data_IF_961760620280
#
_entry.id   IF_961760620280
#
_cell.length_a   1.000
_cell.length_b   1.000
_cell.length_c   1.000
_cell.angle_alpha   90.00
_cell.angle_beta   90.00
_cell.angle_gamma   90.00
#
_symmetry.space_group_name_H-M   'P 1'
#
loop_
_entity.id
_entity.type
_entity.pdbx_description
1 polymer ?
#
# COMPACT_ATOMS: atom_id res chain seq x y z
N UNK A 1 -31.05 -9.91 -31.97
CA UNK A 1 -30.62 -11.42 -31.46
C UNK A 1 -29.35 -11.42 -31.27
N UNK A 2 -29.03 -11.70 -32.43
CA UNK A 2 -26.83 -12.04 -32.20
C UNK A 2 -25.74 -10.70 -31.61
N UNK A 3 -26.26 -9.59 -31.71
CA UNK A 3 -25.91 -8.81 -31.22
C UNK A 3 -25.93 -8.69 -29.47
N UNK A 4 -27.38 -8.87 -29.24
CA UNK A 4 -27.24 -9.03 -27.14
C UNK A 4 -27.05 -10.23 -26.86
N UNK A 5 -26.80 -11.84 -27.81
CA UNK A 5 -26.66 -12.57 -27.23
C UNK A 5 -24.77 -12.80 -27.06
N UNK A 6 -24.12 -12.12 -28.48
CA UNK A 6 -22.77 -11.69 -28.27
C UNK A 6 -22.38 -11.05 -27.22
N UNK A 7 -23.13 -9.86 -26.87
CA UNK A 7 -22.83 -8.71 -25.23
C UNK A 7 -23.24 -9.48 -23.79
N UNK A 8 -24.09 -10.72 -24.00
CA UNK A 8 -24.52 -11.63 -22.87
C UNK A 8 -23.42 -12.58 -22.95
N UNK A 9 -22.79 -12.85 -23.64
CA UNK A 9 -21.35 -13.85 -23.86
C UNK A 9 -20.12 -13.06 -23.38
N UNK A 10 -19.70 -11.89 -23.74
CA UNK A 10 -18.83 -10.98 -23.30
C UNK A 10 -18.81 -10.69 -22.01
N UNK A 11 -20.03 -9.96 -21.64
CA UNK A 11 -19.79 -9.98 -19.94
C UNK A 11 -19.94 -10.75 -19.00
N UNK A 12 -20.61 -12.14 -19.43
CA UNK A 12 -21.04 -13.30 -18.66
C UNK A 12 -19.11 -13.64 -18.66
N UNK A 13 -18.36 -14.16 -19.87
CA UNK A 13 -16.72 -14.45 -20.30
C UNK A 13 -15.93 -13.56 -19.07
N UNK A 14 -16.24 -12.52 -19.23
CA UNK A 14 -15.78 -11.18 -18.63
C UNK A 14 -15.73 -11.43 -16.98
N UNK A 15 -17.00 -11.39 -16.55
CA UNK A 15 -17.35 -11.84 -15.17
C UNK A 15 -17.14 -13.14 -14.67
N UNK A 16 -16.87 -13.58 -15.30
CA UNK A 16 -16.52 -15.52 -15.09
C UNK A 16 -15.27 -15.65 -15.20
N UNK A 17 -14.39 -14.54 -15.09
CA UNK A 17 -12.77 -14.81 -14.72
C UNK A 17 -12.43 -14.28 -13.19
N UNK A 18 -13.37 -13.21 -12.51
CA UNK A 18 -13.56 -12.66 -11.46
C UNK A 18 -14.13 -12.90 -10.35
N UNK A 19 -15.24 -13.72 -10.73
CA UNK A 19 -16.89 -14.08 -9.88
C UNK A 19 -16.92 -15.77 -9.78
N UNK A 20 -17.92 -16.47 -8.97
CA UNK A 20 -18.44 -17.50 -8.99
C UNK A 20 -19.42 -17.61 -10.46
N UNK A 21 -19.72 -18.81 -11.35
CA UNK A 21 -20.51 -18.26 -12.32
C UNK A 21 -22.00 -18.28 -11.98
N UNK A 22 -22.40 -18.45 -10.97
CA UNK A 22 -23.86 -18.28 -10.48
C UNK A 22 -24.05 -16.43 -10.34
N UNK A 23 -23.04 -15.78 -9.28
CA UNK A 23 -22.90 -14.53 -9.47
C UNK A 23 -22.47 -14.11 -10.91
N UNK A 24 -21.77 -14.55 -11.15
CA UNK A 24 -21.21 -13.57 -12.97
C UNK A 24 -22.40 -13.65 -13.69
N UNK A 25 -23.40 -14.65 -14.17
CA UNK A 25 -24.64 -14.59 -14.69
C UNK A 25 -25.66 -13.42 -14.02
N UNK A 26 -25.79 -13.40 -12.69
CA UNK A 26 -26.38 -12.80 -12.13
C UNK A 26 -26.17 -10.96 -12.35
N UNK A 27 -24.58 -10.86 -12.49
CA UNK A 27 -23.97 -9.48 -12.46
C UNK A 27 -24.48 -9.12 -13.97
N UNK A 28 -24.03 -9.91 -14.95
CA UNK A 28 -24.05 -10.00 -16.33
C UNK A 28 -25.11 -9.36 -16.47
N UNK A 29 -26.58 -9.76 -16.32
CA UNK A 29 -27.86 -9.69 -16.43
C UNK A 29 -28.30 -8.48 -16.16
N UNK A 30 -27.93 -8.19 -14.84
CA UNK A 30 -27.81 -6.39 -14.49
C UNK A 30 -27.59 -5.63 -14.69
N UNK A 31 -26.04 -5.67 -15.15
CA UNK A 31 -25.46 -4.71 -16.07
C UNK A 31 -25.87 -4.68 -17.28
N UNK A 32 -26.45 -5.81 -17.83
CA UNK A 32 -27.00 -5.17 -19.33
C UNK A 32 -28.48 -4.72 -19.19
N UNK A 33 -29.02 -5.15 -18.99
CA UNK A 33 -30.33 -4.44 -18.23
C UNK A 33 -30.26 -2.96 -17.83
N UNK A 34 -29.72 -2.90 -17.20
CA UNK A 34 -29.13 -0.99 -16.61
C UNK A 34 -28.78 -0.67 -17.72
N UNK A 35 -27.72 -1.06 -18.84
CA UNK A 35 -26.90 -0.31 -20.01
C UNK A 35 -27.76 -0.06 -21.03
N UNK A 36 -28.96 -0.84 -20.94
CA UNK A 36 -30.45 -0.50 -21.84
C UNK A 36 -30.12 -0.60 -23.37
N UNK A 37 -28.92 -1.48 -23.48
CA UNK A 37 -28.40 -1.61 -25.20
C UNK A 37 -27.74 -0.59 -26.19
N UNK A 38 -28.02 0.84 -25.56
CA UNK A 38 -27.26 1.68 -25.95
C UNK A 38 -25.60 1.82 -26.20
N UNK A 39 -25.11 2.46 -26.90
CA UNK A 39 -23.76 2.49 -27.32
C UNK A 39 -22.56 3.08 -25.60
N UNK A 40 -23.65 4.00 -25.35
CA UNK A 40 -23.22 4.65 -24.11
C UNK A 40 -23.24 4.58 -22.89
N UNK A 41 -24.27 3.61 -22.59
CA UNK A 41 -25.04 2.49 -21.43
C UNK A 41 -23.75 1.57 -21.49
N UNK A 42 -23.65 0.75 -22.76
CA UNK A 42 -22.60 -0.38 -22.60
C UNK A 42 -21.19 0.31 -22.40
N UNK A 43 -20.64 1.39 -23.24
CA UNK A 43 -19.41 1.88 -22.83
C UNK A 43 -19.02 2.52 -21.37
N UNK A 44 -20.37 2.79 -20.83
CA UNK A 44 -20.19 3.27 -19.20
C UNK A 44 -20.13 1.90 -18.27
N UNK A 45 -21.20 0.80 -18.68
CA UNK A 45 -20.77 -0.55 -18.16
C UNK A 45 -19.69 -1.11 -17.90
N UNK A 46 -19.01 -0.99 -19.44
CA UNK A 46 -17.26 -1.74 -19.44
C UNK A 46 -16.57 -0.58 -18.87
N UNK A 47 -16.40 0.38 -18.65
CA UNK A 47 -15.71 1.47 -17.87
C UNK A 47 -15.78 0.85 -16.41
N UNK A 48 -17.25 0.71 -16.06
CA UNK A 48 -17.35 0.47 -14.17
C UNK A 48 -16.69 -1.13 -14.33
N UNK A 49 -17.03 -2.43 -15.04
CA UNK A 49 -16.64 -3.26 -15.16
C UNK A 49 -15.03 -3.54 -14.81
N UNK A 50 -14.55 -3.06 -15.82
CA UNK A 50 -13.02 -3.07 -15.84
C UNK A 50 -12.40 -2.02 -14.96
N UNK A 51 -13.03 -0.96 -14.70
CA UNK A 51 -12.19 -0.18 -13.04
C UNK A 51 -12.47 -1.01 -11.86
N UNK A 52 -13.92 -1.96 -11.46
CA UNK A 52 -14.06 -2.76 -10.59
C UNK A 52 -13.33 -3.48 -10.37
N UNK A 53 -13.07 -4.58 -11.64
CA UNK A 53 -12.22 -5.88 -11.92
C UNK A 53 -11.00 -5.59 -12.12
N UNK A 54 -10.59 -5.06 -12.77
CA UNK A 54 -9.29 -4.88 -13.53
C UNK A 54 -8.69 -3.61 -13.38
N UNK A 55 -8.85 -2.52 -12.53
CA UNK A 55 -8.35 -0.99 -12.56
C UNK A 55 -7.07 -0.65 -13.03
N UNK A 56 -6.99 0.31 -14.10
CA UNK A 56 -5.58 0.61 -14.44
C UNK A 56 -4.65 0.77 -12.72
N UNK A 57 -3.27 1.13 -13.15
CA UNK A 57 -2.49 1.98 -12.41
C UNK A 57 -2.68 2.99 -11.73
N UNK A 58 -2.75 3.72 -10.62
CA UNK A 58 -3.51 4.53 -10.29
C UNK A 58 -2.76 5.85 -10.43
N UNK A 59 -2.70 6.56 -11.05
CA UNK A 59 -1.99 8.11 -11.62
C UNK A 59 -1.65 8.77 -10.53
N UNK A 60 0.00 9.00 -10.21
CA UNK A 60 0.22 10.30 -9.64
C UNK A 60 -1.03 11.66 -9.27
N UNK A 61 -1.53 11.96 -8.19
CA UNK A 61 -2.21 13.49 -8.05
C UNK A 61 -1.38 14.24 -8.53
N UNK A 62 -2.24 15.18 -9.13
CA UNK A 62 -1.56 16.75 -9.12
C UNK A 62 -1.55 17.04 -8.26
N UNK A 63 -0.14 18.02 -7.36
CA UNK A 63 0.74 17.92 -6.28
C UNK A 63 0.06 19.77 -6.33
N UNK A 64 -0.32 20.40 -7.56
CA UNK A 64 -0.27 22.12 -7.42
C UNK A 64 -1.39 22.25 -6.81
N UNK A 65 -1.79 23.18 -5.89
CA UNK A 65 -2.67 23.44 -4.44
C UNK A 65 -2.93 22.57 -3.65
N UNK A 66 -2.18 20.97 -3.66
CA UNK A 66 -2.71 20.36 -2.45
C UNK A 66 -2.00 20.88 -1.13
N UNK A 67 -2.59 20.95 0.04
CA UNK A 67 -2.08 21.74 1.49
C UNK A 67 -1.69 20.51 1.88
N UNK A 68 -0.56 20.50 2.62
CA UNK A 68 -0.11 19.74 3.56
C UNK A 68 0.20 20.92 4.94
N UNK A 69 0.24 20.12 5.43
CA UNK A 69 -0.17 20.69 7.07
C UNK A 69 1.01 19.43 7.82
N UNK A 70 1.92 19.99 8.55
CA UNK A 70 2.94 19.04 9.40
C UNK A 70 2.99 19.72 10.97
N UNK A 71 2.93 18.84 11.33
CA UNK A 71 2.98 18.79 13.01
C UNK A 71 4.70 18.69 13.65
N UNK A 72 4.83 19.80 14.23
CA UNK A 72 6.50 19.98 14.05
C UNK A 72 7.20 19.09 15.44
N UNK A 73 6.62 18.61 16.64
CA UNK A 73 7.22 18.09 17.55
C UNK A 73 8.07 16.85 16.50
N UNK A 74 9.15 16.62 17.27
CA UNK A 74 10.04 15.28 16.34
C UNK A 74 9.61 15.28 14.66
N UNK A 75 9.23 16.05 13.97
CA UNK A 75 9.16 15.91 12.21
C UNK A 75 10.54 16.54 11.98
N UNK A 76 11.29 16.33 11.99
CA UNK A 76 12.71 16.46 11.27
C UNK A 76 12.85 18.04 11.29
N UNK A 77 12.56 19.12 12.19
CA UNK A 77 12.71 20.84 11.75
C UNK A 77 14.11 21.17 12.47
N UNK A 78 14.46 20.49 13.34
CA UNK A 78 15.94 20.53 14.05
C UNK A 78 16.47 19.38 14.09
N UNK A 79 16.32 18.52 12.86
CA UNK A 79 17.31 17.30 12.88
C UNK A 79 17.43 16.71 11.23
N UNK A 80 16.26 17.22 10.44
CA UNK A 80 16.34 17.06 9.22
C UNK A 80 15.22 17.88 8.19
N UNK A 81 15.99 18.89 7.99
CA UNK A 81 14.71 20.31 7.16
C UNK A 81 14.35 19.80 5.69
N UNK A 82 15.65 18.55 5.59
CA UNK A 82 15.04 17.88 4.29
C UNK A 82 13.84 17.53 3.82
N UNK A 83 13.46 16.80 4.85
CA UNK A 83 12.22 16.26 4.72
C UNK A 83 11.14 16.81 4.62
N UNK A 84 11.08 18.13 4.68
CA UNK A 84 9.80 18.94 4.94
C UNK A 84 10.32 19.56 2.90
N UNK A 85 11.43 20.15 3.00
CA UNK A 85 12.05 20.31 1.87
C UNK A 85 11.74 19.64 0.39
N UNK A 86 11.46 18.64 0.72
CA UNK A 86 11.33 17.80 -0.58
C UNK A 86 10.02 17.68 -0.69
N UNK A 87 8.83 17.74 0.18
CA UNK A 87 7.72 17.88 -0.18
C UNK A 87 7.69 19.54 -0.84
N UNK A 88 8.01 20.45 -0.77
CA UNK A 88 7.88 21.57 -1.30
C UNK A 88 8.55 21.84 -2.48
N UNK A 89 9.47 20.99 -2.88
CA UNK A 89 10.06 20.97 -3.89
C UNK A 89 9.13 20.05 -4.84
N UNK A 90 8.75 19.22 -4.54
CA UNK A 90 7.79 17.90 -4.63
C UNK A 90 6.14 19.37 -5.53
N UNK A 91 5.90 20.13 -5.08
CA UNK A 91 5.05 21.01 -5.56
C UNK A 91 3.73 21.15 -4.29
N UNK A 92 4.01 20.53 -3.27
CA UNK A 92 3.13 21.00 -2.33
C UNK A 92 2.88 22.17 -2.18
N UNK A 93 1.89 22.71 -1.42
CA UNK A 93 1.93 23.95 -0.34
C UNK A 93 1.91 23.21 1.45
N UNK A 94 3.13 23.81 1.96
CA UNK A 94 3.14 22.50 3.12
C UNK A 94 3.36 23.91 3.93
N UNK A 95 2.51 23.68 4.98
CA UNK A 95 2.16 24.68 6.23
C UNK A 95 3.16 23.92 7.59
N UNK A 96 4.59 24.31 7.81
CA UNK A 96 5.11 24.07 8.67
C UNK A 96 4.70 24.79 10.57
N UNK A 97 4.04 23.53 10.76
CA UNK A 97 3.84 24.24 12.19
C UNK A 97 4.47 23.81 13.37
N UNK A 98 5.43 24.59 13.87
CA UNK A 98 6.58 24.28 14.96
C UNK A 98 6.69 25.54 15.53
N UNK A 99 5.66 26.78 15.78
CA UNK A 99 5.43 27.12 17.05
C UNK A 99 5.45 26.58 18.19
N UNK A 100 6.19 26.50 19.27
CA UNK A 100 6.58 26.05 20.42
C UNK A 100 4.85 26.59 21.58
N UNK A 101 4.77 27.59 21.01
CA UNK A 101 3.15 28.20 21.24
C UNK A 101 2.16 27.50 21.37
N UNK A 102 2.25 26.94 19.87
CA UNK A 102 0.96 26.32 19.60
C UNK A 102 0.97 24.69 19.65
N UNK A 103 2.64 23.79 19.05
CA UNK A 103 2.66 22.51 19.44
C UNK A 103 4.10 22.58 20.33
N UNK A 104 4.22 22.92 21.75
CA UNK A 104 5.42 21.92 22.13
C UNK A 104 5.44 20.58 22.09
N UNK A 105 6.63 20.56 22.58
CA UNK A 105 6.96 19.29 22.92
C UNK A 105 6.05 18.35 24.29
N UNK A 106 5.19 17.30 23.33
CA UNK A 106 4.50 16.46 24.39
C UNK A 106 5.34 15.98 25.87
N UNK A 107 6.41 15.55 25.89
CA UNK A 107 7.37 15.74 26.76
C UNK A 107 8.17 16.60 27.89
N UNK A 108 7.63 17.96 27.43
CA UNK A 108 8.21 19.04 28.21
C UNK A 108 7.15 19.12 29.54
N UNK A 109 8.18 19.73 30.64
CA UNK A 109 7.31 20.32 31.74
C UNK A 109 6.25 20.71 31.66
N UNK A 110 5.14 21.01 32.32
CA UNK A 110 3.97 21.54 32.09
C UNK A 110 3.28 21.20 31.16
N UNK A 111 3.55 20.39 29.72
CA UNK A 111 2.72 20.60 28.74
C UNK A 111 0.98 19.70 29.12
N UNK A 112 0.14 20.55 29.01
CA UNK A 112 -0.94 20.10 28.89
C UNK A 112 -1.29 20.06 27.23
N UNK A 113 -1.80 19.15 26.81
CA UNK A 113 -3.05 19.10 25.63
C UNK A 113 -4.23 19.75 25.34
N UNK A 114 -5.28 19.37 26.51
CA UNK A 114 -6.16 20.48 26.51
C UNK A 114 -6.03 21.68 26.02
N UNK A 115 -5.08 22.52 26.63
CA UNK A 115 -4.68 23.77 26.19
C UNK A 115 -4.02 24.28 24.90
N UNK A 116 -3.43 23.29 24.37
CA UNK A 116 -2.93 23.56 22.53
C UNK A 116 -3.38 22.83 21.50
N UNK A 117 -4.42 21.96 21.93
CA UNK A 117 -5.14 20.98 21.32
C UNK A 117 -6.41 22.27 20.14
N UNK A 118 -6.80 23.10 20.86
CA UNK A 118 -7.91 24.56 20.47
C UNK A 118 -6.54 25.50 19.34
N UNK A 119 -5.62 25.54 19.66
CA UNK A 119 -5.08 26.18 19.24
C UNK A 119 -4.64 25.62 17.62
N UNK A 120 -3.97 24.19 18.03
CA UNK A 120 -3.75 23.53 16.84
C UNK A 120 -5.13 23.38 15.50
N UNK A 121 -6.23 22.94 16.33
CA UNK A 121 -7.17 23.00 15.72
C UNK A 121 -7.81 24.36 14.60
N UNK A 122 -7.16 25.63 15.28
CA UNK A 122 -7.86 26.91 14.39
C UNK A 122 -6.86 26.75 13.22
N UNK A 123 -5.03 26.30 13.14
CA UNK A 123 -4.48 26.10 12.33
C UNK A 123 -4.58 25.66 11.49
N UNK A 124 -5.61 24.22 11.65
CA UNK A 124 -5.99 22.98 10.81
C UNK A 124 -6.88 23.65 10.34
N UNK A 125 -8.31 24.40 10.33
CA UNK A 125 -9.24 25.28 10.20
C UNK A 125 -8.54 26.34 8.97
N UNK A 126 -8.32 27.22 9.67
CA UNK A 126 -7.41 28.46 8.71
C UNK A 126 -6.85 28.01 7.45
N UNK A 127 -6.01 26.83 7.77
CA UNK A 127 -5.06 26.60 6.70
C UNK A 127 -5.57 25.45 5.54
N UNK A 128 -6.73 24.71 5.96
CA UNK A 128 -7.39 23.41 5.58
C UNK A 128 -6.51 22.40 4.57
N UNK A 129 -5.80 21.24 5.17
CA UNK A 129 -4.53 20.85 4.47
C UNK A 129 -5.56 19.59 3.99
N UNK A 130 -5.24 18.72 2.90
CA UNK A 130 -5.44 17.98 2.46
C UNK A 130 -5.18 16.53 3.27
N UNK A 131 -3.72 17.05 3.36
CA UNK A 131 -3.24 15.98 4.14
C UNK A 131 -2.56 16.54 5.64
N UNK A 132 -2.19 15.23 7.09
CA UNK A 132 -1.55 16.18 8.27
C UNK A 132 -0.70 15.07 8.06
N UNK A 133 0.60 15.37 8.68
CA UNK A 133 1.70 15.09 8.65
C UNK A 133 2.77 14.93 9.94
N UNK A 134 2.79 13.71 10.84
CA UNK A 134 3.64 13.95 12.58
C UNK A 134 4.76 12.92 12.09
N UNK A 135 5.45 13.06 12.74
CA UNK A 135 6.48 12.39 13.24
C UNK A 135 7.00 12.25 14.60
N UNK A 136 7.36 10.63 15.25
CA UNK A 136 7.54 10.79 16.57
C UNK A 136 7.03 11.38 17.25
N UNK A 137 7.23 12.82 18.04
CA UNK A 137 6.61 13.66 19.25
C UNK A 137 5.21 13.70 18.97
N UNK A 138 5.29 14.29 17.39
CA UNK A 138 3.73 14.95 16.94
C UNK A 138 2.85 13.74 16.97
N UNK A 139 3.21 12.61 17.21
CA UNK A 139 2.25 11.41 17.17
C UNK A 139 1.42 11.89 18.39
N UNK A 140 1.60 12.26 19.23
CA UNK A 140 0.74 12.22 20.51
C UNK A 140 -0.39 13.65 20.68
N UNK A 141 -0.36 14.70 19.19
CA UNK A 141 -0.94 15.48 19.02
C UNK A 141 -2.19 14.63 18.05
N UNK A 142 -1.50 13.61 16.98
CA UNK A 142 -1.94 13.12 16.02
C UNK A 142 -3.35 11.79 16.62
N UNK A 143 -2.79 11.62 17.55
CA UNK A 143 -3.99 10.39 18.61
C UNK A 143 -4.54 11.62 19.04
N UNK A 144 -4.78 12.29 19.39
CA UNK A 144 -6.18 13.33 19.56
C UNK A 144 -6.71 13.90 18.17
N UNK A 145 -5.85 14.10 17.61
CA UNK A 145 -7.19 14.85 16.24
C UNK A 145 -7.63 13.67 15.92
N UNK A 146 -7.62 12.05 15.80
CA UNK A 146 -7.93 10.70 15.63
C UNK A 146 -9.46 10.39 16.25
N UNK A 147 -8.89 10.86 17.61
CA UNK A 147 -9.85 10.75 18.76
C UNK A 147 -11.37 11.65 18.52
N UNK A 148 -10.66 12.79 17.45
CA UNK A 148 -11.54 13.89 17.26
C UNK A 148 -12.55 13.96 16.29
N UNK A 149 -11.75 13.15 14.87
CA UNK A 149 -12.15 12.22 13.90
C UNK A 149 -13.09 11.35 14.41
N UNK A 150 -12.85 10.66 14.80
CA UNK A 150 -13.69 9.34 15.43
C UNK A 150 -15.08 9.52 15.97
N UNK A 151 -15.15 10.72 17.22
CA UNK A 151 -16.01 11.51 17.66
C UNK A 151 -17.02 12.10 16.25
N UNK A 152 -16.63 12.49 15.30
CA UNK A 152 -17.03 12.95 14.60
C UNK A 152 -17.03 14.63 14.59
N UNK A 153 -16.18 15.31 15.78
CA UNK A 153 -15.88 16.37 16.14
C UNK A 153 -14.68 17.29 15.18
N UNK A 154 -14.03 16.67 14.29
CA UNK A 154 -13.08 16.94 13.32
C UNK A 154 -13.30 16.30 11.83
N UNK A 155 -13.15 17.40 11.08
CA UNK A 155 -13.14 16.58 9.40
C UNK A 155 -11.88 15.80 9.48
N UNK A 156 -11.93 14.57 8.72
CA UNK A 156 -11.37 13.03 8.42
C UNK A 156 -10.23 13.98 7.16
N UNK A 157 -9.32 14.54 8.14
CA UNK A 157 -8.42 14.24 6.94
C UNK A 157 -7.08 12.95 7.06
N UNK A 158 -6.59 13.29 5.54
CA UNK A 158 -5.61 11.87 5.55
C UNK A 158 -4.07 12.18 6.11
N UNK A 159 -3.82 11.18 6.75
CA UNK A 159 -2.64 11.38 7.64
C UNK A 159 -1.25 10.38 7.17
N UNK A 160 -0.55 11.10 7.69
CA UNK A 160 1.01 10.11 7.59
C UNK A 160 1.90 10.04 9.11
N UNK A 161 2.31 9.09 9.24
CA UNK A 161 2.51 9.09 10.67
C UNK A 161 4.22 8.57 10.44
N UNK A 162 5.29 9.26 10.95
CA UNK A 162 6.57 8.73 10.61
C UNK A 162 6.87 8.07 12.28
N UNK A 163 7.60 6.75 12.34
CA UNK A 163 7.71 6.28 13.66
C UNK A 163 6.58 6.14 15.02
N UNK A 164 5.71 5.36 14.96
CA UNK A 164 4.24 4.97 15.40
C UNK A 164 4.53 5.70 16.76
N UNK A 165 4.06 6.96 17.67
CA UNK A 165 4.27 7.14 18.64
C UNK A 165 3.91 6.05 19.61
N UNK A 166 3.88 5.68 20.95
CA UNK A 166 3.68 4.79 21.97
C UNK A 166 2.27 4.59 22.12
N UNK A 167 1.79 6.16 22.65
CA UNK A 167 0.24 6.80 22.64
C UNK A 167 -0.73 5.80 21.85
N UNK A 168 -0.58 5.70 20.75
CA UNK A 168 -1.07 5.56 19.36
C UNK A 168 -1.04 4.13 19.64
N UNK A 169 -2.48 3.32 20.08
CA UNK A 169 -2.78 2.01 20.23
C UNK A 169 -3.53 1.51 19.08
N UNK A 170 -4.37 2.50 18.44
CA UNK A 170 -5.14 2.06 17.48
C UNK A 170 -5.66 3.08 16.13
N UNK A 171 -5.83 3.00 15.03
CA UNK A 171 -5.73 3.63 13.88
C UNK A 171 -7.59 4.03 13.44
N UNK A 172 -7.67 5.40 13.28
CA UNK A 172 -8.89 5.60 13.11
C UNK A 172 -9.60 5.18 11.70
N UNK A 173 -10.93 4.85 12.08
CA UNK A 173 -12.35 4.08 11.12
C UNK A 173 -12.50 5.29 9.75
N UNK A 174 -11.69 5.17 8.90
CA UNK A 174 -12.74 6.07 7.65
C UNK A 174 -11.57 6.75 7.04
N UNK A 175 -10.50 6.77 7.67
CA UNK A 175 -9.55 7.67 7.85
C UNK A 175 -8.14 7.11 6.89
N UNK A 176 -7.87 7.79 5.86
CA UNK A 176 -6.60 7.18 5.21
C UNK A 176 -5.11 7.55 5.88
N UNK A 177 -4.46 6.72 6.04
CA UNK A 177 -3.07 6.20 7.15
C UNK A 177 -2.27 6.29 6.59
N UNK A 178 -0.93 6.44 6.03
CA UNK A 178 0.38 6.64 5.92
C UNK A 178 1.38 5.90 6.98
N UNK A 179 1.81 4.89 7.67
CA UNK A 179 2.68 4.85 8.64
C UNK A 179 4.38 4.48 8.04
N UNK A 180 5.01 5.03 8.55
CA UNK A 180 6.34 4.68 7.93
C UNK A 180 6.90 4.38 9.41
N UNK A 181 8.01 3.57 9.06
CA UNK A 181 8.60 2.92 10.87
C UNK A 181 9.91 1.72 9.81
N UNK A 182 11.06 2.87 10.29
CA UNK A 182 12.07 1.63 9.66
C UNK A 182 12.78 0.40 11.10
N UNK A 183 13.13 -1.16 10.61
CA UNK A 183 13.67 -1.76 11.22
C UNK A 183 14.69 -1.77 12.52
N UNK A 184 15.49 -0.55 12.11
CA UNK A 184 16.48 -0.17 13.22
C UNK A 184 15.98 1.31 13.90
N UNK A 185 14.55 1.40 13.78
CA UNK A 185 14.43 2.22 15.01
C UNK A 185 14.51 2.46 16.75
N UNK A 186 15.36 2.92 16.85
CA UNK A 186 16.08 2.61 18.07
C UNK A 186 14.84 3.52 19.27
N UNK A 187 14.24 4.60 19.39
CA UNK A 187 14.02 5.69 20.06
C UNK A 187 12.39 4.67 20.58
N UNK A 188 11.70 4.94 19.18
CA UNK A 188 10.57 4.00 19.95
C UNK A 188 10.11 2.53 19.00
N UNK A 189 11.13 1.70 19.29
CA UNK A 189 10.80 0.20 18.65
C UNK A 189 9.62 -0.19 18.56
N UNK A 190 9.17 -0.82 17.46
CA UNK A 190 7.41 -1.58 17.47
C UNK A 190 8.02 -2.49 16.80
N UNK A 191 7.94 -3.80 17.31
CA UNK A 191 8.45 -5.29 16.46
C UNK A 191 7.34 -5.35 14.99
N UNK A 192 8.26 -5.73 14.21
CA UNK A 192 7.19 -6.79 13.32
C UNK A 192 7.09 -8.11 13.83
N UNK A 193 5.43 -8.01 13.53
CA UNK A 193 5.35 -9.81 12.85
C UNK A 193 4.23 -10.57 13.45
N UNK A 194 4.70 -11.70 13.52
CA UNK A 194 3.78 -12.50 13.68
C UNK A 194 4.15 -14.28 14.62
N UNK A 195 3.53 -14.34 15.62
CA UNK A 195 4.70 -15.18 16.69
C UNK A 195 4.38 -16.56 15.75
N UNK A 196 4.71 -17.54 16.12
CA UNK A 196 5.21 -18.93 15.73
C UNK A 196 4.31 -19.84 14.91
N UNK A 197 2.91 -19.38 15.61
CA UNK A 197 1.84 -19.53 15.33
C UNK A 197 1.05 -18.72 13.78
N UNK A 198 1.63 -18.00 13.50
CA UNK A 198 1.03 -17.16 12.74
C UNK A 198 0.18 -16.31 12.72
N UNK A 199 -0.07 -15.93 14.27
CA UNK A 199 -0.91 -14.87 14.60
C UNK A 199 -0.44 -13.85 14.53
N UNK A 200 -0.82 -12.55 14.32
CA UNK A 200 -0.14 -11.21 14.35
C UNK A 200 0.12 -10.91 15.89
N UNK A 201 1.20 -10.53 16.41
CA UNK A 201 1.78 -10.74 17.75
C UNK A 201 1.23 -9.35 18.11
N UNK A 202 0.59 -9.11 19.35
CA UNK A 202 0.15 -7.99 19.99
C UNK A 202 1.59 -7.04 20.39
N UNK A 203 1.39 -5.42 20.32
CA UNK A 203 1.39 -4.53 20.14
C UNK A 203 2.43 -4.78 18.97
N UNK A 204 2.94 -5.53 17.99
CA UNK A 204 3.44 -5.40 16.79
C UNK A 204 3.28 -4.45 15.65
N UNK A 205 3.85 -3.82 15.07
CA UNK A 205 3.55 -3.04 13.44
C UNK A 205 2.24 -3.64 12.99
N UNK A 206 2.00 -4.90 12.72
CA UNK A 206 0.62 -5.40 11.70
C UNK A 206 -0.52 -5.77 12.69
N UNK A 207 -0.08 -5.42 14.00
CA UNK A 207 -1.39 -5.34 14.78
C UNK A 207 -1.67 -4.13 14.44
N UNK A 208 -1.02 -3.30 14.73
CA UNK A 208 -1.54 -1.61 14.82
C UNK A 208 -2.26 -1.29 13.28
N UNK A 209 -1.57 -1.72 12.10
CA UNK A 209 -2.19 -1.36 10.84
C UNK A 209 -3.62 -1.71 10.53
N UNK A 210 -3.60 -2.86 11.34
CA UNK A 210 -4.97 -3.77 11.24
C UNK A 210 -6.02 -3.18 12.34
N UNK A 211 -5.68 -2.21 12.90
CA UNK A 211 -6.95 -1.37 13.38
C UNK A 211 -7.09 -0.13 12.99
N UNK A 212 -6.70 -0.10 11.75
CA UNK A 212 -7.06 0.79 10.88
C UNK A 212 -8.57 0.23 9.85
N UNK A 213 -8.58 0.92 8.85
CA UNK A 213 -10.05 0.48 7.83
C UNK A 213 -9.17 -0.14 6.51
N UNK A 214 -9.85 -1.27 5.90
CA UNK A 214 -9.31 -1.86 4.73
C UNK A 214 -9.31 -0.63 3.55
N UNK A 215 -8.07 -1.01 2.51
CA UNK A 215 -7.43 -0.35 1.50
C UNK A 215 -7.38 1.49 1.70
N UNK A 216 -7.79 1.69 2.96
CA UNK A 216 -7.27 3.34 3.61
C UNK A 216 -5.62 3.43 4.50
N UNK A 217 -5.31 2.19 4.80
CA UNK A 217 -4.17 2.30 5.44
C UNK A 217 -2.84 1.45 4.71
N UNK A 218 -1.85 2.14 4.74
CA UNK A 218 -0.34 1.48 4.00
C UNK A 218 1.22 1.82 5.56
N UNK A 219 1.08 0.40 5.78
CA UNK A 219 2.85 0.47 6.46
C UNK A 219 3.75 0.34 5.09
N UNK A 220 4.64 1.69 5.32
CA UNK A 220 5.69 1.72 4.77
C UNK A 220 6.94 1.80 5.63
N UNK A 221 7.55 0.56 5.66
CA UNK A 221 8.71 -0.31 6.48
C UNK A 221 9.89 -0.77 5.35
N UNK A 222 11.03 -0.15 6.21
CA UNK A 222 12.36 -0.65 5.72
C UNK A 222 13.07 -1.51 6.43
N UNK A 223 13.00 -2.85 6.29
CA UNK A 223 13.80 -4.18 6.66
C UNK A 223 15.48 -4.12 6.30
N UNK A 224 16.37 -4.34 7.50
CA UNK A 224 17.41 -4.61 7.89
C UNK A 224 17.35 -6.08 7.55
N UNK A 225 18.09 -6.67 6.35
CA UNK A 225 18.41 -7.74 6.53
C UNK A 225 19.87 -8.29 6.19
N UNK A 226 20.25 -9.30 7.32
CA UNK A 226 21.83 -9.59 7.33
C UNK A 226 21.45 -10.76 6.10
N UNK A 227 23.28 -11.17 6.14
CA UNK A 227 23.71 -12.00 4.97
C UNK A 227 24.36 -11.17 3.95
N UNK A 228 24.14 -12.33 2.58
CA UNK A 228 25.18 -11.73 1.20
C UNK A 228 24.44 -10.70 0.52
N UNK A 229 23.69 -10.42 1.20
CA UNK A 229 22.59 -9.22 0.54
C UNK A 229 22.63 -8.24 1.47
N UNK A 230 23.50 -7.38 2.23
CA UNK A 230 23.45 -6.39 2.86
C UNK A 230 22.26 -5.61 3.04
N UNK A 231 20.95 -5.43 3.77
CA UNK A 231 20.22 -4.39 3.25
C UNK A 231 20.21 -3.81 4.72
N UNK A 232 20.45 -2.76 4.47
CA UNK A 232 20.04 -1.27 5.78
C UNK A 232 18.94 -0.98 5.50
N UNK A 233 17.63 -1.12 6.96
CA UNK A 233 16.93 -0.59 7.48
C UNK A 233 16.76 0.76 8.17
N UNK A 234 15.73 1.54 8.11
CA UNK A 234 15.80 2.71 8.25
C UNK A 234 16.43 2.84 9.76
N UNK A 235 16.87 3.90 10.20
CA UNK A 235 16.83 4.16 11.54
C UNK A 235 15.74 5.45 11.79
N UNK A 236 15.85 5.90 13.47
CA UNK A 236 14.60 6.68 14.12
C UNK A 236 14.73 8.08 12.84
N UNK A 237 15.65 8.33 11.85
CA UNK A 237 15.52 9.26 11.09
C UNK A 237 15.44 8.86 9.72
N UNK A 238 14.60 8.19 8.94
CA UNK A 238 14.02 7.41 7.93
C UNK A 238 14.89 8.16 6.81
N UNK A 239 15.96 7.81 6.34
CA UNK A 239 16.89 8.66 5.00
C UNK A 239 16.00 8.14 3.55
N UNK A 240 15.71 7.15 3.79
CA UNK A 240 14.73 6.27 2.71
C UNK A 240 13.64 7.76 1.96
N UNK A 241 12.98 7.88 3.22
CA UNK A 241 12.20 9.22 2.39
C UNK A 241 12.67 10.34 1.60
N UNK A 242 14.09 10.58 1.63
CA UNK A 242 14.74 11.54 0.81
C UNK A 242 14.41 11.17 -0.34
N UNK A 243 14.75 9.89 -0.82
CA UNK A 243 15.04 9.23 -1.57
C UNK A 243 14.21 9.28 -2.78
N UNK A 244 14.22 9.11 -4.24
CA UNK A 244 13.74 8.82 -5.20
C UNK A 244 11.78 9.33 -5.10
N UNK A 245 11.63 10.72 -4.29
CA UNK A 245 10.69 11.58 -4.11
C UNK A 245 9.49 10.36 -3.08
N UNK A 246 10.69 9.38 -2.42
CA UNK A 246 9.81 8.28 -1.65
C UNK A 246 8.45 9.16 -0.88
N UNK A 247 8.99 10.48 0.19
CA UNK A 247 7.87 10.77 0.98
C UNK A 247 6.84 11.60 -0.06
N UNK A 248 7.61 12.62 -0.92
CA UNK A 248 6.09 13.06 -1.97
C UNK A 248 5.24 11.64 -2.23
N UNK A 249 5.65 10.61 -2.82
CA UNK A 249 4.86 10.01 -3.31
C UNK A 249 4.04 8.79 -2.14
N UNK A 250 4.24 9.04 -0.70
CA UNK A 250 3.75 8.48 0.40
C UNK A 250 2.82 9.46 0.48
N UNK A 251 2.50 11.28 0.11
CA UNK A 251 1.86 11.37 0.28
C UNK A 251 0.65 11.85 -0.37
N UNK A 252 1.35 11.83 -2.04
CA UNK A 252 0.72 11.22 -3.31
C UNK A 252 -0.47 10.09 -2.80
N UNK A 253 -0.11 8.66 -2.43
CA UNK A 253 -0.64 7.89 -1.83
C UNK A 253 -2.33 8.22 -1.05
N UNK A 254 -1.79 9.26 -0.22
CA UNK A 254 -2.46 9.58 0.55
C UNK A 254 -3.67 10.53 -0.13
N UNK A 255 -3.70 11.25 -1.13
CA UNK A 255 -4.58 12.05 -1.79
C UNK A 255 -5.53 10.75 -3.17
N UNK A 256 -4.87 9.69 -2.69
CA UNK A 256 -5.40 9.09 -4.04
C UNK A 256 -6.90 8.15 -3.06
N UNK A 257 -7.82 7.39 -3.48
CA UNK A 257 -8.66 6.39 -3.08
C UNK A 257 -8.00 5.76 -1.85
N UNK A 258 -7.03 5.13 -2.33
CA UNK A 258 -6.64 3.29 -1.80
C UNK A 258 -5.31 3.62 -1.87
N UNK A 259 -4.61 3.91 -0.56
CA UNK A 259 -3.15 4.22 -0.49
C UNK A 259 -2.69 2.89 -0.12
N UNK A 260 -2.56 2.18 -0.36
CA UNK A 260 -2.64 0.88 -0.07
C UNK A 260 -1.58 0.52 -1.49
N UNK A 261 -2.15 0.99 -2.43
CA UNK A 261 -2.15 0.40 -3.80
C UNK A 261 -1.54 1.60 -4.28
N UNK A 262 -1.91 2.76 -4.42
CA UNK A 262 -1.28 3.81 -5.02
C UNK A 262 0.59 3.85 -5.17
N UNK A 263 0.99 3.50 -3.43
CA UNK A 263 2.38 3.93 -3.03
C UNK A 263 3.33 2.70 -3.94
N UNK A 264 2.61 1.42 -4.32
CA UNK A 264 3.36 0.87 -4.72
C UNK A 264 3.32 0.72 -6.11
N UNK A 265 2.11 1.03 -6.76
CA UNK A 265 1.68 1.58 -8.48
C UNK A 265 2.70 2.78 -8.58
N UNK A 266 3.40 3.92 -7.99
CA UNK A 266 4.09 4.97 -8.08
C UNK A 266 5.41 4.47 -8.56
N UNK A 267 5.97 3.13 -8.14
CA UNK A 267 6.78 2.28 -8.20
C UNK A 267 7.37 2.40 -9.99
N UNK A 268 6.05 2.38 -10.71
CA UNK A 268 6.33 2.04 -12.10
C UNK A 268 7.24 3.22 -12.63
N UNK A 269 7.32 4.28 -12.24
CA UNK A 269 8.42 5.24 -12.66
C UNK A 269 9.80 4.99 -12.67
N UNK A 270 9.88 3.84 -11.94
CA UNK A 270 11.42 3.62 -11.30
C UNK A 270 11.57 1.97 -12.06
N UNK A 271 10.77 1.73 -13.25
CA UNK A 271 10.73 0.25 -13.92
C UNK A 271 11.16 0.45 -15.44
N UNK A 272 11.41 -0.36 -16.41
CA UNK A 272 11.46 -0.12 -17.49
C UNK A 272 9.87 -0.41 -17.85
N UNK A 273 9.85 0.18 -19.31
CA UNK A 273 8.48 0.16 -20.24
C UNK A 273 8.42 -1.41 -20.50
N UNK A 274 8.88 -2.23 -20.68
CA UNK A 274 8.78 -3.44 -20.86
C UNK A 274 8.44 -4.19 -19.55
N UNK A 275 8.78 -3.81 -18.27
CA UNK A 275 8.50 -4.35 -16.94
C UNK A 275 7.40 -3.76 -16.43
N UNK A 276 6.69 -3.09 -17.11
CA UNK A 276 5.54 -2.05 -17.25
C UNK A 276 4.04 -2.78 -17.71
N UNK A 277 4.38 -3.54 -18.95
CA UNK A 277 3.76 -4.07 -19.76
C UNK A 277 3.40 -5.11 -18.99
N UNK A 278 4.27 -5.71 -18.29
CA UNK A 278 3.86 -6.86 -18.03
C UNK A 278 3.21 -6.87 -16.50
N UNK A 279 3.46 -5.55 -15.64
CA UNK A 279 2.92 -5.94 -14.63
C UNK A 279 1.42 -5.02 -15.04
N UNK A 280 0.94 -4.38 -16.02
CA UNK A 280 0.06 -4.26 -16.61
C UNK A 280 -0.93 -5.51 -16.98
N UNK A 281 0.04 -6.75 -17.62
CA UNK A 281 -0.69 -7.55 -18.27
C UNK A 281 -1.30 -8.56 -17.03
N UNK A 282 -0.27 -8.68 -15.96
CA UNK A 282 -1.20 -9.15 -14.37
C UNK A 282 -2.25 -8.14 -13.64
N UNK A 283 -1.84 -7.48 -13.73
CA UNK A 283 -2.75 -6.51 -13.14
C UNK A 283 -2.53 -5.63 -11.55
N UNK A 284 -3.02 -4.62 -11.64
CA UNK A 284 -2.14 -3.70 -10.04
C UNK A 284 -2.83 -4.19 -8.58
N UNK A 285 -4.23 -4.74 -8.80
CA UNK A 285 -4.82 -5.25 -7.49
C UNK A 285 -4.73 -7.09 -7.36
N UNK A 286 -4.75 -7.36 -6.16
CA UNK A 286 -5.39 -8.63 -6.04
C UNK A 286 -6.22 -9.40 -6.98
N UNK A 287 -7.43 -8.77 -7.10
CA UNK A 287 -8.38 -9.08 -7.56
C UNK A 287 -8.36 -9.13 -8.85
N UNK A 288 -7.61 -8.55 -9.85
CA UNK A 288 -6.84 -8.72 -10.95
C UNK A 288 -6.62 -10.05 -11.60
N UNK A 289 -5.79 -10.57 -10.52
CA UNK A 289 -5.14 -12.14 -10.51
C UNK A 289 -6.01 -13.25 -10.35
N UNK A 290 -7.55 -12.67 -9.73
CA UNK A 290 -8.36 -14.09 -9.79
C UNK A 290 -8.46 -14.50 -11.13
N UNK A 291 -8.52 -13.55 -12.37
CA UNK A 291 -8.60 -14.29 -13.37
C UNK A 291 -7.71 -15.42 -13.99
N UNK A 292 -6.54 -15.79 -13.19
CA UNK A 292 -6.05 -16.74 -13.14
C UNK A 292 -6.07 -17.50 -12.34
N UNK A 293 -6.99 -17.86 -10.79
CA UNK A 293 -6.98 -18.71 -10.43
C UNK A 293 -7.91 -20.05 -10.69
N UNK A 294 -7.24 -21.16 -10.50
CA UNK A 294 -7.80 -22.88 -10.95
C UNK A 294 -8.70 -22.79 -9.39
N UNK A 295 -8.76 -22.51 -8.32
CA UNK A 295 -9.56 -22.77 -7.25
C UNK A 295 -10.86 -22.90 -7.30
N UNK A 296 -11.74 -23.84 -7.00
CA UNK A 296 -13.17 -23.52 -7.42
C UNK A 296 -13.21 -22.89 -7.05
N UNK A 297 -14.18 -22.63 -7.91
CA UNK A 297 -15.62 -20.98 -7.99
C UNK A 297 -14.91 -19.55 -7.87
N UNK A 298 -13.13 -19.81 -8.27
CA UNK A 298 -11.82 -18.48 -7.93
C UNK A 298 -11.96 -18.32 -6.91
N UNK A 299 -12.19 -19.24 -5.72
CA UNK A 299 -12.01 -18.04 -4.26
C UNK A 299 -11.19 -18.21 -3.41
N UNK A 300 -10.54 -19.26 -3.64
CA UNK A 300 -8.63 -18.94 -3.16
C UNK A 300 -8.90 -20.06 -1.62
N UNK A 301 -10.34 -20.48 -1.64
CA UNK A 301 -10.23 -20.99 -0.08
C UNK A 301 -10.52 -22.61 0.06
N UNK A 302 -9.75 -23.04 -0.84
CA UNK A 302 -9.21 -24.70 -0.88
C UNK A 302 -8.41 -24.96 0.07
N UNK A 303 -8.36 -26.36 0.12
CA UNK A 303 -6.78 -27.02 1.01
C UNK A 303 -6.01 -26.84 0.16
N UNK A 304 -5.96 -26.98 -1.14
CA UNK A 304 -4.92 -26.60 -1.97
C UNK A 304 -4.81 -25.24 -1.94
N UNK A 305 -3.73 -24.27 -1.74
CA UNK A 305 -3.39 -22.93 -2.58
C UNK A 305 -2.55 -22.52 -3.42
N UNK A 306 -1.32 -23.53 -3.47
CA UNK A 306 -0.29 -23.91 -4.60
C UNK A 306 -0.84 -24.47 -5.56
N UNK A 307 -0.74 -23.42 -6.77
CA UNK A 307 -0.76 -23.67 -7.80
C UNK A 307 0.39 -23.62 -8.89
N UNK A 308 0.96 -24.26 -9.77
CA UNK A 308 1.66 -24.48 -10.24
C UNK A 308 1.52 -23.63 -11.75
N UNK A 309 2.26 -22.45 -12.09
CA UNK A 309 1.99 -21.78 -13.50
C UNK A 309 2.44 -22.18 -14.42
N UNK A 310 1.55 -22.98 -15.85
CA UNK A 310 1.89 -23.40 -16.97
C UNK A 310 3.02 -22.55 -17.93
N UNK A 311 4.16 -23.04 -17.97
CA UNK A 311 5.52 -22.62 -19.03
C UNK A 311 4.74 -21.98 -20.23
N UNK A 312 5.19 -20.78 -20.87
CA UNK A 312 4.16 -20.43 -22.27
C UNK A 312 2.86 -20.03 -21.97
N UNK A 313 2.31 -20.04 -20.64
CA UNK A 313 1.07 -19.43 -20.33
C UNK A 313 1.38 -17.61 -20.31
N UNK A 314 0.40 -16.88 -20.49
CA UNK A 314 0.47 -15.72 -20.39
C UNK A 314 0.88 -15.16 -18.79
N UNK A 315 0.48 -16.00 -17.86
CA UNK A 315 0.66 -15.47 -16.70
C UNK A 315 2.27 -15.61 -16.56
N UNK A 316 2.72 -16.85 -16.89
CA UNK A 316 4.47 -17.13 -16.65
C UNK A 316 4.85 -16.30 -17.07
N UNK A 317 5.03 -15.79 -18.61
CA UNK A 317 5.31 -15.01 -19.47
C UNK A 317 5.69 -13.67 -19.10
N UNK A 318 4.38 -13.36 -18.44
CA UNK A 318 4.59 -11.64 -17.48
C UNK A 318 5.38 -11.72 -16.82
N UNK A 319 5.14 -12.89 -15.62
CA UNK A 319 6.35 -13.40 -14.43
C UNK A 319 7.77 -13.01 -14.31
N UNK A 320 7.82 -13.46 -15.81
CA UNK A 320 9.33 -14.21 -16.18
C UNK A 320 9.75 -12.43 -16.63
N UNK A 321 8.90 -11.90 -17.46
CA UNK A 321 9.67 -10.85 -18.17
C UNK A 321 9.43 -9.57 -17.26
N UNK A 322 9.02 -9.82 -15.83
CA UNK A 322 8.83 -8.35 -14.72
C UNK A 322 10.39 -8.96 -13.94
N UNK A 323 10.74 -10.26 -13.87
CA UNK A 323 12.15 -11.07 -13.17
C UNK A 323 13.54 -9.84 -13.85
N UNK A 324 12.99 -10.48 -15.09
CA UNK A 324 14.37 -10.52 -16.12
C UNK A 324 14.19 -8.73 -16.72
N UNK A 325 13.28 -8.04 -16.51
CA UNK A 325 13.38 -7.09 -16.33
C UNK A 325 13.77 -6.01 -15.77
N UNK A 326 15.34 -5.48 -15.87
CA UNK A 326 16.23 -4.34 -15.37
C UNK A 326 15.37 -3.08 -14.68
N UNK A 327 15.24 -2.36 -13.16
CA UNK A 327 14.92 -1.71 -12.76
C UNK A 327 15.95 -0.55 -13.56
N UNK A 328 15.31 1.23 -13.95
CA UNK A 328 15.38 2.52 -14.25
C UNK A 328 16.55 3.11 -13.42
N UNK A 329 16.84 2.92 -12.27
CA UNK A 329 17.09 3.33 -11.31
C UNK A 329 18.31 2.67 -10.45
N UNK A 330 19.14 2.81 -10.05
CA UNK A 330 20.07 2.04 -8.63
C UNK A 330 18.96 1.89 -7.65
N UNK A 331 19.56 0.72 -6.95
CA UNK A 331 18.04 0.42 -6.04
C UNK A 331 19.37 1.36 -4.41
N UNK A 332 18.91 1.85 -3.31
CA UNK A 332 19.58 2.85 -2.32
C UNK A 332 19.98 2.12 -1.50
N UNK A 333 19.85 1.19 -1.37
CA UNK A 333 20.30 0.34 -0.07
C UNK A 333 21.21 -0.84 -0.20
N UNK A 334 21.27 -1.59 -1.49
CA UNK A 334 21.79 -2.52 -2.22
C UNK A 334 22.24 -2.57 -3.58
N UNK A 335 23.35 -3.21 -3.96
CA UNK A 335 24.37 -2.85 -5.23
C UNK A 335 22.95 -3.79 -6.22
N UNK A 336 23.03 -3.04 -7.27
CA UNK A 336 22.15 -3.71 -8.50
C UNK A 336 22.80 -5.06 -8.67
N UNK A 337 22.36 -5.86 -8.78
CA UNK A 337 22.74 -7.60 -8.96
C UNK A 337 21.35 -7.95 -10.14
N UNK A 338 21.91 -8.06 -11.88
CA UNK A 338 20.93 -8.01 -12.82
C UNK A 338 20.48 -9.80 -12.59
N UNK A 339 19.21 -9.16 -13.11
CA UNK A 339 18.29 -10.89 -12.87
C UNK A 339 18.15 -11.19 -14.58
N UNK A 340 18.69 -10.42 -15.44
CA UNK A 340 18.25 -10.67 -16.81
C UNK A 340 18.94 -12.19 -17.02
N UNK A 341 19.82 -12.47 -16.84
CA UNK A 341 20.52 -13.90 -16.82
C UNK A 341 20.18 -15.01 -16.12
N UNK A 342 18.97 -15.20 -15.23
CA UNK A 342 18.70 -15.78 -14.22
C UNK A 342 17.15 -16.89 -14.80
N UNK A 343 17.88 -18.00 -14.93
CA UNK A 343 16.99 -19.37 -15.25
C UNK A 343 15.71 -19.27 -14.45
N UNK A 344 14.60 -19.32 -14.79
CA UNK A 344 13.43 -19.55 -13.66
C UNK A 344 12.69 -21.23 -14.13
N UNK A 345 13.49 -21.82 -12.88
CA UNK A 345 13.24 -23.10 -12.85
C UNK A 345 11.57 -23.70 -12.80
N UNK A 346 10.56 -23.12 -11.99
CA UNK A 346 9.20 -22.91 -12.32
C UNK A 346 8.56 -21.52 -11.17
N UNK A 347 7.26 -21.88 -11.47
CA UNK A 347 6.70 -20.60 -11.00
C UNK A 347 5.21 -20.98 -10.34
N UNK A 348 5.28 -20.37 -8.96
CA UNK A 348 3.79 -21.21 -8.58
C UNK A 348 2.82 -19.67 -8.27
N UNK A 349 1.53 -20.08 -8.38
CA UNK A 349 0.84 -19.08 -7.22
C UNK A 349 -0.12 -19.41 -6.58
N UNK A 350 -0.12 -18.39 -5.74
CA UNK A 350 -0.30 -18.86 -3.96
C UNK A 350 -2.19 -17.95 -4.26
N UNK A 351 -2.75 -19.20 -4.42
CA UNK A 351 -4.56 -18.50 -4.14
C UNK A 351 -4.72 -17.90 -3.03
N UNK A 352 -5.23 -16.91 -2.82
CA UNK A 352 -5.70 -17.01 -1.36
C UNK A 352 -6.99 -16.12 -0.96
N UNK A 353 -7.91 -16.44 -1.09
CA UNK A 353 -9.45 -15.46 -0.75
C UNK A 353 -9.77 -14.60 0.06
N UNK A 354 -9.29 -14.71 0.96
CA UNK A 354 -8.82 -13.19 2.05
C UNK A 354 -8.33 -12.31 2.03
N UNK A 355 -7.07 -12.31 0.98
CA UNK A 355 -6.32 -11.35 1.16
C UNK A 355 -6.50 -10.11 0.44
N UNK A 356 -7.69 -10.05 -0.37
CA UNK A 356 -8.38 -9.07 -0.68
C UNK A 356 -9.03 -8.32 0.55
N UNK A 357 -9.59 -8.69 1.54
CA UNK A 357 -10.78 -8.50 2.64
C UNK A 357 -9.73 -7.98 3.73
N UNK A 358 -8.22 -8.68 3.95
CA UNK A 358 -7.24 -8.46 4.75
C UNK A 358 -6.66 -7.02 4.70
N UNK A 359 -6.56 -6.39 6.11
CA UNK A 359 -5.62 -4.90 6.42
C UNK A 359 -4.05 -5.39 5.89
N UNK A 360 -3.57 -6.32 6.34
CA UNK A 360 -2.90 -6.90 5.83
C UNK A 360 -2.38 -7.44 4.26
N UNK A 361 -2.46 -7.25 3.53
CA UNK A 361 -2.76 -7.74 1.86
C UNK A 361 -0.72 -7.81 1.41
N UNK A 362 -0.43 -8.98 2.47
CA UNK A 362 1.01 -8.96 2.89
C UNK A 362 1.99 -9.89 3.25
N UNK A 363 3.11 -9.75 3.59
CA UNK A 363 4.02 -10.71 3.94
C UNK A 363 3.57 -12.18 5.08
N UNK A 364 2.99 -11.29 6.03
CA UNK A 364 1.95 -12.13 6.95
C UNK A 364 1.43 -13.13 6.90
N UNK A 365 0.40 -13.16 5.91
CA UNK A 365 -0.79 -13.98 5.50
C UNK A 365 -0.53 -14.98 4.65
N UNK A 366 0.88 -14.79 3.53
CA UNK A 366 1.10 -15.61 2.97
C UNK A 366 2.05 -15.89 3.15
N UNK A 367 2.97 -15.89 4.71
CA UNK A 367 4.01 -16.71 5.37
C UNK A 367 3.15 -18.09 6.12
N UNK A 368 1.44 -17.25 6.65
CA UNK A 368 0.76 -17.85 7.25
C UNK A 368 0.22 -19.31 6.65
N UNK A 369 0.18 -18.96 4.88
CA UNK A 369 -0.44 -19.99 4.09
C UNK A 369 0.54 -21.06 3.56
N UNK A 370 1.95 -20.83 3.26
CA UNK A 370 2.99 -21.56 2.84
C UNK A 370 3.17 -22.16 4.30
N UNK A 371 3.62 -22.07 5.40
CA UNK A 371 3.73 -22.96 6.89
C UNK A 371 2.82 -23.54 6.88
N UNK A 372 1.21 -23.41 7.10
CA UNK A 372 0.20 -24.09 6.86
C UNK A 372 0.03 -25.47 6.07
N UNK A 373 0.58 -24.91 4.65
CA UNK A 373 0.96 -26.66 3.48
C UNK A 373 2.82 -27.01 4.31
N UNK A 374 2.99 -27.03 5.39
CA UNK A 374 4.31 -27.00 5.03
C UNK A 374 5.57 -27.23 4.77
N UNK A 375 5.55 -25.55 4.26
CA UNK A 375 6.08 -25.25 3.04
C UNK A 375 7.16 -24.03 4.24
N UNK A 376 8.53 -24.59 4.34
CA UNK A 376 9.56 -23.56 5.11
C UNK A 376 9.75 -22.22 4.72
N UNK A 377 8.51 -21.49 5.48
CA UNK A 377 9.21 -19.59 4.88
C UNK A 377 10.57 -19.29 5.47
N UNK A 378 11.19 -19.02 3.96
CA UNK A 378 12.30 -17.79 4.60
C UNK A 378 12.47 -16.35 4.55
N UNK A 379 12.34 -15.97 5.46
CA UNK A 379 12.38 -14.28 5.65
C UNK A 379 13.10 -13.63 4.39
N UNK A 380 12.28 -13.10 3.88
CA UNK A 380 12.86 -12.60 2.33
C UNK A 380 12.67 -13.44 0.89
N UNK A 381 11.94 -14.05 1.25
CA UNK A 381 11.66 -14.49 -0.27
C UNK A 381 10.22 -14.43 -0.85
N UNK A 382 9.24 -14.18 -0.20
CA UNK A 382 7.68 -13.77 -0.60
C UNK A 382 6.85 -12.58 -0.27
N UNK A 383 7.11 -11.72 -0.47
CA UNK A 383 5.92 -10.75 -0.55
C UNK A 383 6.96 -9.27 -1.13
N UNK A 384 6.53 -9.25 -2.60
CA UNK A 384 6.27 -8.35 -3.46
C UNK A 384 4.96 -8.30 -3.51
N UNK A 385 3.34 -7.62 -3.34
CA UNK A 385 2.74 -7.48 -3.74
C UNK A 385 2.46 -7.32 -5.14
N UNK A 386 2.88 -7.97 -5.79
CA UNK A 386 2.79 -8.15 -7.41
C UNK A 386 3.78 -7.18 -8.16
N UNK A 387 5.06 -7.32 -8.32
CA UNK A 387 5.63 -6.86 -9.20
C UNK A 387 5.90 -5.15 -9.14
N UNK A 388 5.22 -4.59 -8.65
CA UNK A 388 5.67 -3.00 -8.33
C UNK A 388 6.34 -2.54 -7.48
N UNK A 389 7.93 -2.29 -7.77
CA UNK A 389 8.71 -1.95 -6.91
C UNK A 389 10.84 -2.45 -7.55
N UNK A 390 11.55 -1.85 -7.26
CA UNK A 390 13.04 -1.54 -7.85
C UNK A 390 13.47 -3.00 -7.44
N UNK A 391 12.94 -3.85 -6.19
CA UNK A 391 14.30 -4.63 -5.75
C UNK A 391 13.74 -6.37 -6.32
N UNK A 392 14.55 -7.20 -6.97
CA UNK A 392 14.59 -8.53 -6.59
C UNK A 392 15.49 -9.26 -5.70
N UNK A 393 14.73 -10.24 -5.05
CA UNK A 393 15.61 -11.07 -4.05
C UNK A 393 16.05 -12.13 -4.31
N UNK A 394 17.07 -13.00 -4.51
CA UNK A 394 17.72 -14.41 -4.14
C UNK A 394 17.37 -15.21 -3.40
N UNK A 395 16.81 -15.95 -3.44
CA UNK A 395 16.94 -17.04 -2.45
C UNK A 395 18.31 -17.95 -2.55
N UNK A 396 19.30 -17.81 -1.56
CA UNK A 396 20.29 -19.40 -1.36
C UNK A 396 20.34 -20.47 -0.81
N UNK A 397 20.59 -21.05 -1.62
CA UNK A 397 20.92 -22.45 -0.85
C UNK A 397 21.40 -22.31 0.80
#
# INVERSE_FOLDING_TARGET
AALSAARRRAALDFLGHHLPATSAERRAERELAKAGGQPEGLAKMWAQLVGEFSPPAPSPPDRRGKKVLVIGPGFGFQANEEQVKIAERAGFDVKRLWDPAIVPGPEEAGFEMGKQLPLLLREIEAFAPDAILCASKGGAYMAELWRLMAAGELHKYACLMINAHPSVRELPKGVKVVLVQGSKEEVWPRPRGYNAAGKVEAGSLEALIRTGSPKLCYLYYTVEKPGVRKRQGDKHIPASLLRYDTLPRLIDALLTPHPAFAFPASSGAFTSAERRRHEQALGFEPRALRRFWASSGKKGMDDEQRFVVPEGSAEFEAVVGIFKSEPSVKRFYVEDRSTANLDIEYIERVENGNLHETMDTGYGIVKNNLTRVGCPYENGVHARWLFHGAGSAEVVD
#
